data_IF_451790646833
#
_entry.id   IF_451790646833
#
_cell.length_a   1.000
_cell.length_b   1.000
_cell.length_c   1.000
_cell.angle_alpha   90.00
_cell.angle_beta   90.00
_cell.angle_gamma   90.00
#
_symmetry.space_group_name_H-M   'P 1'
#
loop_
_entity.id
_entity.type
_entity.pdbx_description
1 polymer ?
#
# COMPACT_ATOMS: atom_id res chain seq x y z
N UNK A 1 -24.35 -20.49 -13.11
CA UNK A 1 -23.93 -20.37 -12.71
C UNK A 1 -23.27 -20.47 -12.74
N UNK A 2 -22.92 -19.82 -12.79
CA UNK A 2 -22.02 -19.91 -11.92
C UNK A 2 -21.63 -19.23 -12.06
N UNK A 3 -21.71 -19.15 -12.54
CA UNK A 3 -21.02 -18.54 -12.27
C UNK A 3 -20.50 -18.02 -11.63
N UNK A 4 -20.73 -18.26 -11.38
CA UNK A 4 -20.05 -18.09 -10.21
C UNK A 4 -18.52 -19.05 -9.95
N UNK A 5 -18.41 -19.13 -11.39
CA UNK A 5 -16.67 -19.61 -11.18
C UNK A 5 -16.35 -18.42 -10.06
N UNK A 6 -15.59 -18.79 -9.11
CA UNK A 6 -14.30 -18.42 -8.32
C UNK A 6 -14.02 -17.60 -9.21
N UNK A 7 -13.68 -15.76 -9.27
CA UNK A 7 -12.70 -15.40 -10.06
C UNK A 7 -11.81 -16.05 -9.71
N UNK A 8 -11.25 -16.95 -10.95
CA UNK A 8 -9.59 -17.04 -11.11
C UNK A 8 -9.11 -15.46 -11.00
N UNK A 9 -10.09 -14.61 -11.32
CA UNK A 9 -9.32 -13.80 -10.79
C UNK A 9 -9.29 -12.84 -9.48
N UNK A 10 -9.99 -13.59 -8.11
CA UNK A 10 -9.71 -13.05 -7.29
C UNK A 10 -10.56 -11.93 -6.43
N UNK A 11 -10.60 -11.64 -5.81
CA UNK A 11 -11.64 -10.62 -4.30
C UNK A 11 -10.85 -9.24 -5.00
N UNK A 12 -11.39 -8.80 -6.25
CA UNK A 12 -10.88 -7.05 -6.36
C UNK A 12 -11.60 -6.17 -5.44
N UNK A 13 -12.94 -6.45 -4.81
CA UNK A 13 -13.32 -5.68 -3.41
C UNK A 13 -12.86 -5.15 -2.60
N UNK A 14 -11.76 -6.39 -1.77
CA UNK A 14 -11.23 -6.41 -0.35
C UNK A 14 -10.43 -5.13 -0.22
N UNK A 15 -9.60 -4.57 -1.17
CA UNK A 15 -8.79 -3.16 -1.35
C UNK A 15 -9.34 -2.11 -1.66
N UNK A 16 -11.33 -2.20 -1.48
CA UNK A 16 -11.84 -0.99 -2.17
C UNK A 16 -12.84 -1.15 -0.37
N UNK A 17 -12.89 -1.67 0.22
CA UNK A 17 -13.85 -1.93 1.06
C UNK A 17 -13.18 -0.86 2.20
N UNK A 18 -13.41 -0.03 2.92
CA UNK A 18 -12.93 0.66 3.76
C UNK A 18 -12.12 0.01 5.03
N UNK A 19 -10.92 -0.09 5.24
CA UNK A 19 -10.61 -1.21 6.52
C UNK A 19 -9.06 -0.24 6.49
N UNK A 20 -8.69 -0.54 7.93
CA UNK A 20 -7.30 -0.09 8.61
C UNK A 20 -6.34 -1.40 7.91
N UNK A 21 -5.49 -0.88 7.00
CA UNK A 21 -4.35 -1.62 6.83
C UNK A 21 -3.11 -1.71 7.29
N UNK A 22 -1.98 -2.71 7.48
CA UNK A 22 -0.88 -2.81 8.29
C UNK A 22 0.39 -2.28 7.12
N UNK A 23 1.72 -1.48 7.79
CA UNK A 23 2.63 -1.37 6.47
C UNK A 23 4.02 -1.99 7.17
N UNK A 24 4.80 -2.67 6.88
CA UNK A 24 6.02 -2.75 7.55
C UNK A 24 7.07 -2.33 6.74
N UNK A 25 7.88 -1.63 6.72
CA UNK A 25 8.95 -1.14 6.36
C UNK A 25 10.34 -1.53 7.09
N UNK A 26 11.52 -1.87 6.76
CA UNK A 26 12.64 -2.03 7.68
C UNK A 26 13.33 -0.76 8.05
N UNK A 27 14.21 -0.65 9.70
CA UNK A 27 14.80 0.31 9.79
C UNK A 27 16.04 0.28 9.11
N UNK A 28 16.87 1.03 9.24
CA UNK A 28 18.53 0.85 8.54
C UNK A 28 19.21 -0.17 9.51
N UNK A 29 18.78 -0.50 10.47
CA UNK A 29 19.59 -1.71 11.25
C UNK A 29 18.93 -3.39 10.86
N UNK A 30 17.87 -2.72 10.08
CA UNK A 30 17.41 -4.33 9.57
C UNK A 30 15.85 -4.37 10.62
N UNK A 31 15.61 -4.02 11.57
CA UNK A 31 14.73 -4.35 12.18
C UNK A 31 13.53 -3.68 11.84
N UNK A 32 12.35 -4.95 12.00
CA UNK A 32 10.98 -4.25 11.37
C UNK A 32 10.28 -3.31 12.17
N UNK A 33 9.27 -2.23 10.92
CA UNK A 33 8.64 -1.38 11.98
C UNK A 33 7.32 -1.47 11.75
N UNK A 34 6.05 -1.74 12.16
CA UNK A 34 4.97 -2.07 11.89
C UNK A 34 3.81 -1.32 12.10
N UNK A 35 3.18 -0.22 11.29
CA UNK A 35 2.08 0.49 11.69
C UNK A 35 0.80 0.84 10.75
N UNK A 36 0.03 1.03 11.50
CA UNK A 36 -1.69 1.06 10.73
C UNK A 36 -1.20 2.02 9.90
N UNK A 37 -1.86 1.93 8.77
CA UNK A 37 -2.19 3.01 7.13
C UNK A 37 -3.36 2.50 6.70
N UNK A 38 -3.70 3.64 5.80
CA UNK A 38 -4.62 3.61 4.65
C UNK A 38 -3.86 3.09 3.52
N UNK A 39 -4.28 2.02 2.62
CA UNK A 39 -4.01 1.57 1.62
C UNK A 39 -4.84 1.65 0.28
N UNK A 40 -4.70 2.25 -0.53
CA UNK A 40 -5.13 1.90 -1.99
C UNK A 40 -4.41 1.06 -3.15
N UNK A 41 -4.77 0.14 -3.59
CA UNK A 41 -4.91 -0.57 -4.56
C UNK A 41 -4.86 -0.60 -5.77
N UNK A 42 -4.03 0.09 -7.15
CA UNK A 42 -4.47 -0.21 -8.64
C UNK A 42 -4.46 -1.41 -9.10
N UNK A 43 -5.34 -1.85 -9.37
CA UNK A 43 -4.95 -3.19 -10.17
C UNK A 43 -5.07 -3.44 -11.40
N UNK A 44 -4.79 -2.07 -12.26
CA UNK A 44 -4.25 -2.54 -13.35
C UNK A 44 -2.46 -2.08 -13.46
N UNK A 45 -2.19 -1.29 -12.37
CA UNK A 45 -0.80 -0.98 -12.71
C UNK A 45 -0.21 -1.88 -11.77
N UNK A 46 -0.84 -2.44 -10.84
CA UNK A 46 -0.45 -3.39 -9.52
C UNK A 46 0.71 -2.07 -8.76
N UNK A 47 0.28 -0.93 -8.08
CA UNK A 47 0.67 -0.21 -7.38
C UNK A 47 -0.40 -0.01 -6.39
N UNK A 48 0.29 -0.28 -5.20
CA UNK A 48 0.06 0.31 -3.83
C UNK A 48 0.43 2.10 -3.51
N UNK A 49 -0.98 2.49 -2.77
CA UNK A 49 -0.28 3.84 -2.67
C UNK A 49 -0.91 3.61 -0.72
N UNK A 50 0.46 4.73 -0.22
CA UNK A 50 0.27 5.00 1.27
C UNK A 50 -0.13 6.55 0.98
N UNK A 51 -0.26 7.50 1.34
CA UNK A 51 -0.11 8.69 1.93
C UNK A 51 0.25 9.15 2.96
N UNK A 52 1.53 10.13 3.58
CA UNK A 52 2.03 9.94 4.87
C UNK A 52 3.02 11.48 4.64
N UNK A 53 3.37 11.74 5.85
CA UNK A 53 3.52 12.90 6.29
C UNK A 53 5.36 12.60 5.89
N UNK A 54 5.59 13.85 5.63
CA UNK A 54 6.94 13.61 4.73
C UNK A 54 8.58 12.99 5.69
N UNK A 55 7.88 13.61 6.95
CA UNK A 55 9.01 13.21 8.45
C UNK A 55 8.81 11.76 8.89
N UNK A 56 7.88 10.95 8.57
CA UNK A 56 7.64 9.52 9.93
C UNK A 56 8.56 8.57 9.51
N UNK A 57 8.84 7.97 10.28
CA UNK A 57 9.65 7.02 10.02
C UNK A 57 9.46 5.68 9.03
N UNK A 58 8.15 5.41 8.66
CA UNK A 58 8.13 4.72 7.14
C UNK A 58 8.36 5.50 6.15
N UNK A 59 8.58 6.35 6.12
CA UNK A 59 9.09 7.40 4.91
C UNK A 59 10.70 7.27 4.98
N UNK A 60 11.07 7.61 6.08
CA UNK A 60 12.48 7.68 6.26
C UNK A 60 13.15 6.26 6.18
N UNK A 61 12.62 5.04 6.22
CA UNK A 61 13.11 4.18 6.40
C UNK A 61 13.02 3.61 4.89
N UNK A 62 12.03 4.28 4.06
CA UNK A 62 12.21 3.69 2.52
C UNK A 62 13.15 4.95 1.93
N UNK A 63 13.59 5.84 2.39
CA UNK A 63 14.86 7.16 1.98
C UNK A 63 16.14 6.41 2.13
N UNK A 64 16.16 6.01 3.85
CA UNK A 64 17.87 5.52 3.87
C UNK A 64 17.92 4.31 3.37
N UNK A 65 17.34 3.11 2.77
CA UNK A 65 17.17 2.50 1.64
C UNK A 65 17.21 2.55 0.58
N UNK A 66 16.74 3.67 -0.21
CA UNK A 66 17.57 4.11 -1.48
C UNK A 66 18.93 4.99 -1.36
N UNK A 67 19.28 5.81 -0.45
CA UNK A 67 20.18 6.49 -0.26
C UNK A 67 21.23 5.49 0.19
N UNK A 68 21.27 4.46 0.51
CA UNK A 68 22.52 3.22 0.73
C UNK A 68 22.19 2.16 -0.86
N UNK A 69 21.84 2.65 -1.90
CA UNK A 69 21.49 1.95 -2.51
C UNK A 69 20.78 0.61 -3.15
N UNK A 70 20.01 0.71 -2.10
CA UNK A 70 19.25 -0.45 -1.72
C UNK A 70 17.92 -0.69 -2.34
N UNK A 71 16.83 -1.21 -2.37
CA UNK A 71 15.63 -1.45 -3.01
C UNK A 71 14.84 -1.33 -1.65
N UNK A 72 13.70 -0.69 -1.09
CA UNK A 72 13.20 -0.18 0.05
C UNK A 72 12.00 -1.75 -0.22
N UNK A 73 12.36 -2.68 0.33
CA UNK A 73 10.97 -3.68 0.29
C UNK A 73 10.50 -3.41 1.70
N UNK A 74 8.98 -3.88 1.13
CA UNK A 74 7.93 -3.54 2.04
C UNK A 74 6.51 -4.06 1.98
N UNK A 75 5.76 -4.74 2.88
CA UNK A 75 4.56 -5.19 2.82
C UNK A 75 3.63 -4.53 3.35
N UNK A 76 2.05 -4.50 2.55
CA UNK A 76 1.00 -4.30 3.12
C UNK A 76 0.12 -5.23 3.27
N UNK A 77 -1.05 -5.64 4.69
CA UNK A 77 -1.72 -6.18 4.47
C UNK A 77 -3.03 -5.83 5.51
N UNK A 78 -3.84 -6.69 5.27
CA UNK A 78 -4.97 -6.44 6.34
C UNK A 78 -5.74 -7.75 6.25
N UNK A 79 -6.85 -7.60 7.22
CA UNK A 79 -7.72 -9.05 7.54
C UNK A 79 -8.94 -8.60 8.16
N UNK A 80 -9.74 -9.98 7.95
CA UNK A 80 -11.16 -9.68 8.19
C UNK A 80 -11.79 -10.59 8.35
N UNK A 81 -11.93 -11.67 9.12
CA UNK A 81 -12.45 -13.06 9.80
C UNK A 81 -10.91 -14.02 8.97
N UNK A 82 -11.71 -14.78 8.47
CA UNK A 82 -10.65 -15.74 7.17
C UNK A 82 -10.74 -14.58 6.10
N UNK A 83 -11.19 -13.69 5.82
CA UNK A 83 -10.35 -13.42 4.47
C UNK A 83 -9.27 -12.01 4.71
N UNK A 84 -8.33 -12.33 4.27
CA UNK A 84 -6.97 -11.81 4.48
C UNK A 84 -6.06 -11.45 2.95
N UNK A 85 -5.28 -10.64 3.04
CA UNK A 85 -4.57 -10.57 1.70
C UNK A 85 -3.16 -9.02 2.30
N UNK A 86 -2.19 -9.87 1.94
CA UNK A 86 -0.98 -9.13 2.00
C UNK A 86 -0.01 -9.03 0.75
N UNK A 87 -0.18 -7.80 0.68
CA UNK A 87 0.81 -7.16 -1.21
C UNK A 87 2.14 -6.79 -0.55
N UNK A 88 3.08 -7.56 -1.21
CA UNK A 88 4.33 -7.12 -0.81
C UNK A 88 4.75 -6.75 -2.66
N UNK A 89 5.90 -5.77 -2.09
CA UNK A 89 6.84 -5.33 -3.24
C UNK A 89 7.79 -3.98 -2.72
N UNK A 90 8.19 -3.55 -3.64
CA UNK A 90 9.12 -2.30 -3.59
C UNK A 90 8.84 -0.84 -3.29
N UNK A 91 9.26 -0.21 -2.71
CA UNK A 91 8.49 1.24 -2.62
C UNK A 91 9.21 2.24 -3.20
N UNK A 92 8.71 3.46 -2.94
CA UNK A 92 9.41 5.03 -3.31
C UNK A 92 8.45 5.50 -2.62
N UNK A 93 9.29 7.03 -2.28
CA UNK A 93 8.91 7.84 -1.86
C UNK A 93 8.69 8.91 -2.84
N UNK A 94 7.30 9.46 -3.34
CA UNK A 94 7.06 10.64 -3.88
C UNK A 94 6.59 11.61 -3.77
N UNK A 95 7.29 12.97 -3.39
CA UNK A 95 6.60 14.25 -3.13
C UNK A 95 6.41 15.35 -4.09
N UNK A 96 6.22 15.16 -5.55
CA UNK A 96 5.54 15.95 -6.17
C UNK A 96 4.10 15.78 -6.44
N UNK A 97 3.83 17.49 -6.66
CA UNK A 97 2.58 17.26 -6.40
C UNK A 97 1.28 16.62 -6.92
N UNK A 98 1.74 16.49 -8.37
CA UNK A 98 0.47 15.73 -9.08
C UNK A 98 0.46 14.13 -8.98
N UNK A 99 1.46 13.58 -8.25
CA UNK A 99 1.49 12.25 -7.52
C UNK A 99 0.77 12.37 -6.20
N UNK A 100 1.08 13.16 -5.55
CA UNK A 100 0.37 13.94 -4.15
C UNK A 100 -0.97 13.92 -4.31
N UNK A 101 -1.50 14.37 -5.19
CA UNK A 101 -2.79 14.49 -5.36
C UNK A 101 -3.64 13.52 -6.10
N UNK A 102 -3.06 12.83 -6.76
CA UNK A 102 -3.46 11.10 -7.24
C UNK A 102 -3.45 10.37 -6.07
N UNK A 103 -2.89 10.12 -4.95
CA UNK A 103 -2.83 9.77 -4.07
C UNK A 103 -4.04 9.71 -3.68
N UNK A 104 -4.18 11.40 -2.66
CA UNK A 104 -4.94 11.81 -1.99
C UNK A 104 -6.73 11.36 -2.46
N UNK A 105 -6.90 11.63 -3.69
CA UNK A 105 -7.67 11.41 -4.71
C UNK A 105 -8.48 9.79 -4.83
N UNK A 106 -7.50 8.77 -4.61
CA UNK A 106 -7.56 7.88 -3.97
C UNK A 106 -8.12 7.40 -2.62
N UNK A 107 -7.08 7.95 -1.75
CA UNK A 107 -7.36 8.00 -0.46
C UNK A 107 -9.18 8.10 0.38
N UNK A 108 -9.34 9.45 -0.76
CA UNK A 108 -10.53 9.77 -0.58
C UNK A 108 -11.97 8.85 -1.20
N UNK A 109 -11.39 8.39 -2.25
CA UNK A 109 -12.31 7.19 -2.48
C UNK A 109 -12.63 5.88 -1.46
N UNK A 110 -11.57 5.49 -1.25
CA UNK A 110 -11.58 3.99 0.19
C UNK A 110 -11.87 5.04 1.52
N UNK A 111 -11.73 6.02 1.58
CA UNK A 111 -11.28 6.24 3.16
C UNK A 111 -12.13 7.48 3.65
N UNK A 112 -11.69 8.83 3.13
CA UNK A 112 -12.36 9.77 3.30
C UNK A 112 -11.55 10.93 3.20
N UNK A 113 -11.44 12.16 2.79
CA UNK A 113 -10.50 13.65 1.89
C UNK A 113 -10.04 13.58 3.62
N UNK A 114 -8.57 13.38 3.04
CA UNK A 114 -7.64 13.45 4.52
C UNK A 114 -7.46 14.92 5.17
N UNK A 115 -6.63 15.45 5.86
CA UNK A 115 -6.61 16.80 6.89
C UNK A 115 -5.57 17.04 5.64
N UNK A 116 -5.68 18.51 5.79
CA UNK A 116 -4.48 19.44 4.93
C UNK A 116 -3.27 18.94 5.49
N UNK A 117 -2.18 18.79 4.57
CA UNK A 117 -1.28 18.59 5.35
C UNK A 117 0.47 18.85 3.99
N UNK A 118 0.51 20.06 4.40
CA UNK A 118 1.52 20.31 3.24
C UNK A 118 2.82 19.58 3.37
N UNK A 119 3.02 18.66 3.71
CA UNK A 119 4.28 17.51 3.92
C UNK A 119 4.09 16.68 3.77
N UNK A 120 3.15 16.05 3.12
CA UNK A 120 2.73 14.90 2.91
C UNK A 120 3.17 14.31 1.43
N UNK A 121 3.80 13.59 1.76
CA UNK A 121 4.19 12.56 0.03
C UNK A 121 3.35 11.49 0.13
N UNK A 122 3.37 10.13 -1.12
CA UNK A 122 3.14 9.54 -1.40
C UNK A 122 4.64 8.02 -1.41
N UNK A 123 3.71 7.54 -0.60
CA UNK A 123 4.77 5.99 -0.45
C UNK A 123 4.10 4.91 -1.69
N UNK A 124 4.90 4.60 -2.74
CA UNK A 124 4.11 4.04 -4.04
C UNK A 124 5.15 2.72 -3.81
N UNK A 125 3.85 1.46 -3.92
CA UNK A 125 4.61 -0.08 -4.02
C UNK A 125 4.46 -0.74 -5.28
N UNK A 126 5.69 -1.39 -5.97
CA UNK A 126 5.16 -2.05 -6.99
C UNK A 126 4.95 -3.31 -6.43
N UNK A 127 3.62 -3.65 -6.86
CA UNK A 127 3.40 -5.17 -5.82
C UNK A 127 4.07 -5.95 -6.86
N UNK A 128 5.04 -7.12 -6.66
CA UNK A 128 5.52 -8.08 -6.79
C UNK A 128 4.99 -9.46 -6.47
N UNK A 129 4.43 -9.11 -5.14
CA UNK A 129 3.48 -11.06 -4.76
C UNK A 129 2.25 -10.44 -3.68
N UNK A 130 1.49 -11.09 -4.03
CA UNK A 130 0.33 -11.26 -3.08
C UNK A 130 0.16 -12.81 -2.73
N UNK A 131 -0.53 -13.02 -1.25
CA UNK A 131 -0.62 -14.06 -0.72
C UNK A 131 -1.97 -13.96 0.17
N UNK A 132 -2.62 -14.65 0.83
CA UNK A 132 -3.71 -14.55 1.54
C UNK A 132 -5.43 -15.24 0.76
N UNK A 133 -6.49 -14.98 1.64
CA UNK A 133 -7.53 -16.41 1.01
C UNK A 133 -8.11 -15.20 -0.28
N UNK A 134 -7.72 -13.69 0.36
CA UNK A 134 -8.71 -12.74 -0.58
C UNK A 134 -7.46 -11.74 -1.34
N UNK A 135 -6.70 -12.28 -2.48
CA UNK A 135 -5.93 -12.05 -3.33
C UNK A 135 -6.65 -11.26 -4.30
N UNK A 136 -5.92 -10.03 -4.51
CA UNK A 136 -6.97 -9.38 -6.06
C UNK A 136 -6.34 -10.07 -7.30
N UNK A 137 -7.77 -9.46 -8.23
CA UNK A 137 -7.59 -11.01 -9.86
C UNK A 137 -5.91 -10.50 -10.30
N UNK A 138 -5.64 -11.41 -10.97
CA UNK A 138 -4.41 -11.42 -11.84
C UNK A 138 -3.01 -12.53 -10.64
N UNK A 139 -3.59 -12.92 -9.42
CA UNK A 139 -1.98 -13.26 -8.45
C UNK A 139 -2.42 -14.39 -8.44
#
# INVERSE_FOLDING_TARGET
MSTDAPPADGDDTFWRERRTCFLTTFRPDGTPHLVPVGVTYDPETRIARVISDGASRKVRNIRAAHDAGAEARVAVGQAEGRRWCTLEGTAVVKDDPASVADAERRYTERYKTPRVNPNRVVIEITITRAMGTAKPSGW
#
